data_IF_134488692280
#
_entry.id   IF_134488692280
#
_cell.length_a   1.000
_cell.length_b   1.000
_cell.length_c   1.000
_cell.angle_alpha   90.00
_cell.angle_beta   90.00
_cell.angle_gamma   90.00
#
_symmetry.space_group_name_H-M   'P 1'
#
loop_
_entity.id
_entity.type
_entity.pdbx_description
1 polymer ?
#
# COMPACT_ATOMS: atom_id res chain seq x y z
N UNK A 1 -24.51 -0.19 -15.11
CA UNK A 1 -24.63 0.05 -13.24
C UNK A 1 -23.87 -0.83 -13.34
N UNK A 2 -22.23 -0.55 -13.90
CA UNK A 2 -21.28 -1.40 -13.43
C UNK A 2 -19.92 -0.50 -13.36
N UNK A 3 -20.14 0.41 -13.06
CA UNK A 3 -19.20 1.46 -13.13
C UNK A 3 -18.53 2.12 -11.77
N UNK A 4 -19.14 1.07 -11.07
CA UNK A 4 -18.57 2.00 -9.60
C UNK A 4 -18.19 1.44 -8.29
N UNK A 5 -16.82 -0.14 -9.13
CA UNK A 5 -16.07 -0.93 -7.74
C UNK A 5 -14.67 -1.05 -9.29
N UNK A 6 -14.32 -0.01 -10.17
CA UNK A 6 -13.11 -0.48 -10.54
C UNK A 6 -12.29 0.98 -9.28
N UNK A 7 -11.88 0.09 -8.48
CA UNK A 7 -11.26 1.59 -7.78
C UNK A 7 -10.02 0.32 -8.69
N UNK A 8 -8.87 2.02 -8.99
CA UNK A 8 -7.79 2.21 -9.48
C UNK A 8 -6.60 1.39 -8.27
N UNK A 9 -6.81 0.13 -8.51
CA UNK A 9 -5.78 -0.72 -7.83
C UNK A 9 -4.18 -0.32 -8.14
N UNK A 10 -4.12 -0.14 -9.67
CA UNK A 10 -3.11 0.18 -10.11
C UNK A 10 -2.87 1.82 -9.69
N UNK A 11 -3.53 2.45 -9.47
CA UNK A 11 -3.37 4.02 -8.91
C UNK A 11 -2.85 3.80 -7.34
N UNK A 12 -3.26 3.13 -6.78
CA UNK A 12 -3.34 2.79 -5.41
C UNK A 12 -1.88 1.87 -5.21
N UNK A 13 -1.24 1.17 -5.82
CA UNK A 13 0.12 0.64 -5.88
C UNK A 13 1.14 1.61 -6.54
N UNK A 14 0.33 2.66 -7.34
CA UNK A 14 1.55 3.75 -7.49
C UNK A 14 2.11 4.28 -7.06
N UNK A 15 0.64 5.24 -6.03
CA UNK A 15 0.65 5.88 -4.57
C UNK A 15 1.73 5.06 -3.22
N UNK A 16 1.35 4.14 -3.21
CA UNK A 16 2.22 3.65 -2.64
C UNK A 16 4.03 3.26 -2.82
N UNK A 17 4.08 3.31 -4.50
CA UNK A 17 5.76 2.81 -4.78
C UNK A 17 6.13 4.32 -4.46
N UNK A 18 5.38 5.89 -5.21
CA UNK A 18 5.43 6.85 -5.14
C UNK A 18 6.14 7.18 -3.86
N UNK A 19 4.96 6.83 -2.80
CA UNK A 19 5.81 7.54 -0.63
C UNK A 19 6.87 6.18 -0.54
N UNK A 20 7.33 5.41 -0.96
CA UNK A 20 8.42 4.32 -0.68
C UNK A 20 9.45 5.35 -1.62
N UNK A 21 9.63 5.77 -2.60
CA UNK A 21 10.70 6.74 -3.00
C UNK A 21 11.04 7.89 -2.25
N UNK A 22 9.85 8.81 -2.07
CA UNK A 22 9.80 10.01 -1.26
C UNK A 22 10.75 9.66 0.02
N UNK A 23 9.96 8.66 0.87
CA UNK A 23 11.45 7.97 1.94
C UNK A 23 12.63 7.73 1.74
N UNK A 24 13.30 7.11 0.50
CA UNK A 24 14.23 7.13 0.35
C UNK A 24 15.04 8.19 -0.24
N UNK A 25 14.64 9.47 -0.81
CA UNK A 25 15.24 10.43 -0.96
C UNK A 25 14.95 11.38 -0.05
N UNK A 26 14.48 11.45 1.19
CA UNK A 26 14.50 11.74 2.25
C UNK A 26 15.62 11.30 2.69
N UNK A 27 16.40 9.71 3.08
CA UNK A 27 17.29 9.49 4.14
C UNK A 27 18.20 9.81 3.18
N UNK A 28 18.52 9.70 1.79
CA UNK A 28 19.34 9.86 0.91
C UNK A 28 20.05 11.44 1.44
N UNK A 29 19.22 12.49 1.56
CA UNK A 29 19.63 13.86 1.93
C UNK A 29 20.42 13.88 2.94
N UNK A 30 19.67 13.23 4.16
CA UNK A 30 20.15 12.93 5.79
C UNK A 30 21.68 12.38 5.36
N UNK A 31 22.18 11.87 4.90
CA UNK A 31 23.49 11.55 4.63
C UNK A 31 24.62 12.39 3.56
N UNK A 32 23.76 13.45 3.51
CA UNK A 32 24.91 14.58 2.77
C UNK A 32 24.80 15.67 4.49
N UNK A 33 23.78 15.80 4.67
CA UNK A 33 23.80 16.81 5.66
C UNK A 33 25.26 16.41 6.69
N UNK A 34 25.26 15.07 7.06
CA UNK A 34 25.79 14.30 8.49
C UNK A 34 27.31 14.48 7.75
N UNK A 35 27.88 14.84 6.20
CA UNK A 35 28.84 14.69 5.78
C UNK A 35 29.71 15.85 5.58
N UNK A 36 28.11 17.05 5.68
CA UNK A 36 29.16 18.52 5.39
C UNK A 36 28.96 19.04 6.85
N UNK A 37 28.43 18.17 8.08
CA UNK A 37 28.77 18.50 9.74
C UNK A 37 30.11 18.19 10.21
N UNK A 38 30.73 17.82 9.34
CA UNK A 38 32.62 17.67 9.52
C UNK A 38 33.12 18.84 9.37
N UNK A 39 32.50 19.50 8.43
CA UNK A 39 33.40 20.36 7.77
C UNK A 39 32.74 22.02 8.71
N UNK A 40 32.06 21.98 9.23
CA UNK A 40 31.39 23.24 9.77
C UNK A 40 31.90 23.48 10.80
N UNK A 41 33.11 24.50 11.05
CA UNK A 41 33.78 24.55 12.70
C UNK A 41 33.54 25.79 13.55
N UNK A 42 32.28 26.11 13.01
CA UNK A 42 31.21 27.24 14.40
C UNK A 42 30.46 26.66 15.38
N UNK A 43 30.79 26.11 16.61
CA UNK A 43 29.29 25.82 17.81
C UNK A 43 28.15 26.04 17.47
N UNK A 44 27.87 26.65 17.25
CA UNK A 44 26.49 27.72 16.89
C UNK A 44 26.06 26.87 15.76
N UNK A 45 26.60 26.83 14.68
CA UNK A 45 26.13 26.08 13.48
C UNK A 45 26.41 24.85 13.33
N UNK A 46 26.78 24.21 14.45
CA UNK A 46 26.82 22.40 14.62
C UNK A 46 25.56 22.23 15.75
N UNK A 47 25.10 23.32 16.72
CA UNK A 47 24.28 23.02 17.34
C UNK A 47 22.59 23.18 16.86
N UNK A 48 22.68 24.20 15.78
CA UNK A 48 21.56 24.76 14.80
C UNK A 48 21.73 23.11 13.89
N UNK A 49 22.45 22.64 12.91
CA UNK A 49 22.52 21.61 12.16
C UNK A 49 21.77 20.27 13.41
N UNK A 50 22.47 20.23 14.66
CA UNK A 50 22.08 18.77 15.21
C UNK A 50 20.57 18.86 15.80
N UNK A 51 20.02 20.51 16.36
CA UNK A 51 18.79 19.86 16.62
C UNK A 51 17.37 20.38 15.27
N UNK A 52 18.37 20.69 13.83
CA UNK A 52 17.51 20.40 12.39
C UNK A 52 17.82 19.27 12.16
N UNK A 53 18.88 18.67 12.51
CA UNK A 53 18.94 16.90 12.22
C UNK A 53 17.68 16.01 13.10
N UNK A 54 17.96 16.13 13.89
CA UNK A 54 16.64 15.74 15.20
C UNK A 54 15.51 15.66 15.03
N UNK A 55 15.31 17.22 14.54
CA UNK A 55 13.51 17.47 14.40
C UNK A 55 13.21 16.98 13.08
N UNK A 56 13.83 16.69 11.95
CA UNK A 56 13.95 16.30 11.16
C UNK A 56 13.70 14.79 10.89
N UNK A 57 14.78 14.53 11.59
CA UNK A 57 14.48 12.63 11.78
C UNK A 57 12.93 12.53 12.69
N UNK A 58 12.70 12.86 13.65
CA UNK A 58 11.73 12.45 13.98
C UNK A 58 10.57 13.15 12.99
N UNK A 59 10.34 14.01 12.21
CA UNK A 59 9.25 14.35 11.64
C UNK A 59 9.26 13.41 10.59
N UNK A 60 10.02 13.03 10.12
CA UNK A 60 10.65 12.05 8.57
C UNK A 60 10.38 10.51 9.19
N UNK A 61 10.41 10.06 10.64
CA UNK A 61 10.01 8.90 11.34
C UNK A 61 8.38 9.22 11.26
N UNK A 62 7.50 10.31 11.52
CA UNK A 62 6.56 10.58 11.97
C UNK A 62 5.46 9.95 10.66
N UNK A 63 6.29 10.66 9.36
CA UNK A 63 5.76 10.42 7.80
C UNK A 63 5.85 9.13 7.47
N UNK A 64 7.26 8.20 7.91
CA UNK A 64 7.40 7.03 7.73
C UNK A 64 5.99 5.66 8.11
N UNK A 65 5.91 6.00 9.43
CA UNK A 65 4.75 5.64 9.82
C UNK A 65 3.77 5.89 9.35
N UNK A 66 3.00 7.10 8.69
CA UNK A 66 2.15 7.22 8.47
C UNK A 66 1.55 6.91 6.89
N UNK A 67 2.66 6.61 6.50
CA UNK A 67 3.18 6.16 4.75
C UNK A 67 3.20 4.79 4.82
N UNK A 68 3.22 3.98 6.00
CA UNK A 68 3.21 2.39 6.18
C UNK A 68 1.95 2.20 6.74
N UNK A 69 1.17 2.86 7.50
CA UNK A 69 0.23 2.59 7.81
C UNK A 69 -1.33 2.65 6.37
N UNK A 70 -0.58 3.23 5.64
CA UNK A 70 -1.74 3.96 4.49
C UNK A 70 -1.82 3.07 4.04
N UNK A 71 -0.20 2.22 3.39
CA UNK A 71 -0.19 1.38 2.55
C UNK A 71 -0.70 -0.30 3.09
N UNK A 72 -0.66 -0.31 4.09
CA UNK A 72 -1.60 -1.57 4.77
C UNK A 72 -2.86 -1.26 4.85
N UNK A 73 -3.43 -0.17 4.94
CA UNK A 73 -4.88 -0.46 4.55
C UNK A 73 -5.44 -0.15 3.32
N UNK A 74 -4.02 0.47 2.19
CA UNK A 74 -4.35 -0.29 0.77
C UNK A 74 -4.13 -1.42 0.23
N UNK A 75 -3.44 -1.96 0.95
CA UNK A 75 -3.11 -3.54 0.24
C UNK A 75 -4.14 -4.59 0.76
N UNK A 76 -4.90 -3.62 2.23
CA UNK A 76 -5.81 -4.99 2.86
C UNK A 76 -7.38 -4.32 2.17
N UNK A 77 -7.41 -3.02 1.85
CA UNK A 77 -8.48 -2.75 0.94
C UNK A 77 -8.39 -3.82 -0.69
N UNK A 78 -7.28 -3.42 -1.13
CA UNK A 78 -7.20 -4.45 -2.20
C UNK A 78 -7.60 -6.08 -1.90
N UNK A 79 -6.59 -6.53 -1.32
CA UNK A 79 -7.60 -7.78 -1.29
C UNK A 79 -8.66 -8.09 -0.93
N UNK A 80 -9.53 -7.01 0.13
CA UNK A 80 -11.09 -7.34 0.04
C UNK A 80 -11.80 -7.30 -0.98
N UNK A 81 -11.51 -5.88 -2.11
CA UNK A 81 -12.11 -6.28 -3.31
C UNK A 81 -11.61 -7.68 -4.17
N UNK A 82 -10.55 -7.92 -4.30
CA UNK A 82 -10.47 -9.40 -4.91
C UNK A 82 -11.13 -10.54 -4.60
N UNK A 83 -11.23 -10.31 -2.92
CA UNK A 83 -12.13 -11.52 -2.64
C UNK A 83 -13.54 -11.46 -2.89
N UNK A 84 -13.98 -10.01 -2.86
CA UNK A 84 -15.48 -9.49 -2.94
C UNK A 84 -15.97 -10.03 -4.59
N UNK A 85 -14.73 -9.49 -5.49
CA UNK A 85 -14.89 -9.97 -6.85
C UNK A 85 -15.39 -11.49 -6.48
N UNK A 86 -14.09 -12.46 -6.41
CA UNK A 86 -13.83 -13.69 -6.62
C UNK A 86 -15.13 -14.60 -6.12
N UNK A 87 -15.78 -14.19 -5.22
CA UNK A 87 -16.61 -14.37 -4.23
C UNK A 87 -18.19 -14.53 -5.32
N UNK A 88 -18.02 -12.81 -5.88
CA UNK A 88 -19.12 -13.12 -6.79
C UNK A 88 -19.34 -13.63 -8.49
N UNK A 89 -18.28 -14.08 -8.53
CA UNK A 89 -18.15 -14.56 -9.82
C UNK A 89 -17.89 -16.17 -9.42
N UNK A 90 -17.60 -16.93 -8.51
CA UNK A 90 -17.91 -18.24 -7.87
C UNK A 90 -19.18 -18.46 -8.05
N UNK A 91 -20.14 -17.33 -7.04
CA UNK A 91 -21.97 -17.21 -6.70
C UNK A 91 -22.06 -17.28 -8.13
N UNK A 92 -22.17 -16.55 -9.02
CA UNK A 92 -22.54 -16.30 -10.78
C UNK A 92 -22.42 -17.61 -11.55
N UNK A 93 -21.35 -18.65 -11.57
CA UNK A 93 -20.82 -19.57 -11.98
C UNK A 93 -21.65 -20.97 -11.47
N UNK A 94 -22.09 -20.49 -10.05
CA UNK A 94 -22.45 -21.81 -9.52
C UNK A 94 -24.08 -21.73 -10.10
N UNK A 95 -24.41 -20.56 -10.30
CA UNK A 95 -25.80 -20.11 -10.76
C UNK A 95 -26.85 -20.50 -12.07
N UNK A 96 -25.38 -20.19 -12.84
CA UNK A 96 -25.16 -20.61 -13.98
C UNK A 96 -25.18 -21.94 -14.27
N UNK A 97 -24.67 -23.12 -13.52
CA UNK A 97 -24.26 -24.01 -13.86
C UNK A 97 -25.76 -25.06 -13.67
N UNK A 98 -25.88 -25.30 -14.88
CA UNK A 98 -27.62 -26.49 -14.90
C UNK A 98 -27.42 -27.38 -14.39
N UNK A 99 -28.37 -27.82 -13.60
CA UNK A 99 -28.94 -29.48 -13.40
C UNK A 99 -28.43 -30.46 -13.73
N UNK A 100 -27.41 -30.72 -14.15
CA UNK A 100 -27.11 -31.98 -14.93
C UNK A 100 -27.37 -33.09 -14.27
N UNK A 101 -28.57 -33.74 -14.52
CA UNK A 101 -28.58 -35.54 -14.52
C UNK A 101 -28.84 -35.78 -13.28
N UNK A 102 -30.31 -35.37 -12.43
CA UNK A 102 -31.01 -35.94 -11.70
C UNK A 102 -31.92 -36.93 -12.58
N UNK A 103 -32.31 -37.95 -12.84
CA UNK A 103 -32.77 -38.03 -14.06
C UNK A 103 -32.66 -39.61 -14.69
N UNK A 104 -32.80 -40.92 -14.27
CA UNK A 104 -33.08 -42.31 -14.39
C UNK A 104 -33.92 -42.75 -13.91
N UNK A 105 -35.28 -43.11 -13.97
CA UNK A 105 -36.30 -44.13 -12.64
C UNK A 105 -36.47 -45.39 -13.38
N UNK A 106 -36.55 -46.10 -12.32
CA UNK A 106 -37.46 -47.21 -12.38
C UNK A 106 -36.96 -48.85 -13.27
N UNK A 107 -36.90 -49.67 -12.45
CA UNK A 107 -36.98 -51.49 -12.74
C UNK A 107 -38.33 -51.37 -13.26
N UNK A 108 -38.67 -51.90 -14.30
CA UNK A 108 -39.61 -53.13 -15.22
C UNK A 108 -38.97 -53.56 -16.24
N UNK A 109 -38.75 -55.32 -16.54
CA UNK A 109 -39.43 -56.44 -15.56
C UNK A 109 -38.75 -57.30 -16.65
#
# INVERSE_FOLDING_TARGET
MADQLVVDLDGLRTLSSTLTTVTNDLNATRKVIEAARGDLGAAEVYEALDSFENNWDDGRGQIDKNMKAMKEVLDESVKAYEQVDGELDRQLRDQMKPASGGGSPQKAQ
#
